data_IF_326850266885
#
_entry.id   IF_326850266885
#
_cell.length_a   1.000
_cell.length_b   1.000
_cell.length_c   1.000
_cell.angle_alpha   90.00
_cell.angle_beta   90.00
_cell.angle_gamma   90.00
#
_symmetry.space_group_name_H-M   'P 1'
#
loop_
_entity.id
_entity.type
_entity.pdbx_description
1 polymer ?
#
# COMPACT_ATOMS: atom_id res chain seq x y z
N UNK A 1 -17.15 10.15 -35.43
CA UNK A 1 -17.82 10.27 -34.07
C UNK A 1 -17.44 9.14 -33.80
N UNK A 2 -16.53 9.76 -32.54
CA UNK A 2 -15.30 8.27 -31.37
C UNK A 2 -16.83 7.77 -30.79
N UNK A 3 -16.90 6.76 -30.49
CA UNK A 3 -17.71 6.26 -29.68
C UNK A 3 -16.42 5.72 -28.71
N UNK A 4 -17.41 7.68 -27.47
CA UNK A 4 -16.60 7.59 -26.37
C UNK A 4 -17.23 5.95 -25.29
N UNK A 5 -17.57 5.37 -25.44
CA UNK A 5 -17.83 3.90 -24.71
C UNK A 5 -17.36 2.90 -25.41
N UNK A 6 -16.28 2.73 -26.35
CA UNK A 6 -15.31 1.57 -26.54
C UNK A 6 -14.14 1.51 -26.21
N UNK A 7 -13.87 1.86 -24.60
CA UNK A 7 -12.40 2.01 -24.11
C UNK A 7 -12.26 0.72 -24.16
N UNK A 8 -11.38 0.15 -24.52
CA UNK A 8 -10.76 -1.60 -24.72
C UNK A 8 -11.06 -2.11 -22.79
N UNK A 9 -11.90 -3.29 -22.62
CA UNK A 9 -11.73 -4.07 -21.63
C UNK A 9 -10.29 -3.90 -20.94
N UNK A 10 -9.55 -3.71 -21.48
CA UNK A 10 -7.94 -3.66 -21.29
C UNK A 10 -7.90 -2.19 -19.72
N UNK A 11 -8.35 -0.89 -20.60
CA UNK A 11 -8.01 0.16 -20.72
C UNK A 11 -9.16 0.50 -19.71
N UNK A 12 -10.03 0.27 -19.40
CA UNK A 12 -11.21 -0.03 -18.46
C UNK A 12 -11.00 0.01 -17.08
N UNK A 13 -10.24 -1.46 -17.07
CA UNK A 13 -9.42 -2.02 -16.01
C UNK A 13 -8.56 -0.60 -15.34
N UNK A 14 -7.13 -0.59 -16.52
CA UNK A 14 -6.20 0.11 -16.39
C UNK A 14 -6.56 1.73 -15.39
N UNK A 15 -7.83 1.80 -15.83
CA UNK A 15 -8.10 3.33 -15.36
C UNK A 15 -8.16 2.99 -14.22
N UNK A 16 -9.35 1.77 -14.05
CA UNK A 16 -9.92 1.75 -12.68
C UNK A 16 -8.99 1.02 -12.01
N UNK A 17 -8.05 0.63 -11.99
CA UNK A 17 -7.12 -0.10 -10.59
C UNK A 17 -6.29 1.36 -10.60
N UNK A 18 -5.82 2.11 -11.37
CA UNK A 18 -4.86 2.74 -11.15
C UNK A 18 -5.56 4.12 -10.80
N UNK A 19 -6.14 4.89 -11.29
CA UNK A 19 -6.28 6.31 -11.63
C UNK A 19 -7.51 6.60 -10.43
N UNK A 20 -8.10 5.62 -10.07
CA UNK A 20 -9.33 5.40 -9.38
C UNK A 20 -9.03 4.87 -8.25
N UNK A 21 -8.93 3.43 -7.91
CA UNK A 21 -8.73 2.88 -6.88
C UNK A 21 -7.48 3.46 -5.94
N UNK A 22 -6.37 2.83 -6.82
CA UNK A 22 -5.38 2.81 -6.22
C UNK A 22 -4.67 3.79 -6.23
N UNK A 23 -4.55 5.46 -6.89
CA UNK A 23 -4.76 7.09 -6.47
C UNK A 23 -5.67 6.79 -5.30
N UNK A 24 -6.97 6.94 -5.14
CA UNK A 24 -7.55 7.51 -4.24
C UNK A 24 -6.78 6.88 -2.75
N UNK A 25 -6.59 5.92 -2.75
CA UNK A 25 -6.59 5.10 -1.55
C UNK A 25 -4.99 4.84 -1.06
N UNK A 26 -4.13 5.29 -2.25
CA UNK A 26 -2.71 5.93 -1.26
C UNK A 26 -2.57 7.26 -0.98
N UNK A 27 -3.29 8.44 -1.90
CA UNK A 27 -3.37 9.29 -1.09
C UNK A 27 -4.12 9.75 0.27
N UNK A 28 -5.26 8.77 0.19
CA UNK A 28 -5.89 8.75 1.69
C UNK A 28 -5.22 8.48 2.55
N UNK A 29 -4.35 7.07 2.35
CA UNK A 29 -3.87 7.06 3.34
C UNK A 29 -2.07 7.12 3.70
N UNK A 30 -1.42 8.27 2.46
CA UNK A 30 -0.86 9.25 2.92
C UNK A 30 -1.18 10.32 3.42
N UNK A 31 -2.66 11.07 3.37
CA UNK A 31 -3.00 11.97 4.13
C UNK A 31 -3.29 11.73 5.15
N UNK A 32 -3.92 10.88 5.85
CA UNK A 32 -4.05 10.50 7.02
C UNK A 32 -2.59 9.95 7.80
N UNK A 33 -1.98 9.62 7.90
CA UNK A 33 -0.31 9.48 7.59
C UNK A 33 0.42 10.73 8.22
N UNK A 34 0.16 11.81 6.96
CA UNK A 34 0.77 13.28 7.50
C UNK A 34 0.26 13.76 7.95
N UNK A 35 -1.69 14.07 8.36
CA UNK A 35 -2.02 15.10 9.41
C UNK A 35 -1.56 14.21 10.96
N UNK A 36 -1.71 12.93 10.95
CA UNK A 36 -1.46 12.06 12.23
C UNK A 36 -0.32 11.77 13.03
N UNK A 37 0.47 11.90 12.26
CA UNK A 37 2.02 10.84 12.57
C UNK A 37 2.97 12.33 12.27
N UNK A 38 2.96 13.04 11.59
CA UNK A 38 3.84 13.88 10.88
C UNK A 38 4.35 15.03 12.33
N UNK A 39 3.27 15.41 12.70
CA UNK A 39 3.44 16.26 14.16
C UNK A 39 3.35 15.59 15.52
N UNK A 40 3.37 14.24 15.77
CA UNK A 40 3.37 13.30 16.70
C UNK A 40 4.71 13.66 17.03
N UNK A 41 5.01 13.61 18.64
CA UNK A 41 5.95 13.55 19.10
C UNK A 41 6.77 12.09 19.09
N UNK A 42 6.20 11.12 19.24
CA UNK A 42 6.51 9.85 19.58
C UNK A 42 6.81 9.54 17.80
N UNK A 43 6.87 10.37 16.72
CA UNK A 43 7.72 10.07 15.65
C UNK A 43 8.79 10.72 15.10
N UNK A 44 9.81 10.09 16.13
CA UNK A 44 11.19 10.57 16.53
C UNK A 44 12.17 9.45 15.74
N UNK A 45 12.26 8.24 15.29
CA UNK A 45 12.82 7.28 14.64
C UNK A 45 12.85 7.31 13.03
N UNK A 46 13.69 6.91 12.58
CA UNK A 46 13.18 6.56 11.18
C UNK A 46 12.58 5.40 10.73
N UNK A 47 12.51 4.47 11.68
CA UNK A 47 11.82 2.88 11.51
C UNK A 47 10.22 3.05 11.99
N UNK A 48 9.75 4.65 12.06
CA UNK A 48 8.64 4.89 12.71
C UNK A 48 8.02 5.03 11.75
N UNK A 49 8.51 5.72 10.27
CA UNK A 49 8.63 5.78 9.03
C UNK A 49 7.37 4.47 8.52
N UNK A 50 7.67 3.43 8.81
CA UNK A 50 6.98 2.57 8.37
C UNK A 50 6.08 1.30 8.99
N UNK A 51 6.26 1.31 10.84
CA UNK A 51 5.46 1.39 11.45
C UNK A 51 4.15 1.99 11.44
N UNK A 52 4.28 3.67 11.52
CA UNK A 52 2.84 4.08 11.23
C UNK A 52 2.44 4.07 9.77
N UNK A 53 3.04 3.69 9.24
CA UNK A 53 2.62 3.38 7.27
C UNK A 53 1.61 1.89 7.59
N UNK A 54 2.21 0.97 8.40
CA UNK A 54 1.70 0.05 8.85
C UNK A 54 0.31 0.31 9.46
N UNK A 55 0.13 0.81 10.27
CA UNK A 55 -0.96 1.30 11.63
C UNK A 55 -1.68 1.73 10.36
N UNK A 56 -1.42 2.37 9.93
CA UNK A 56 -2.26 3.63 8.64
C UNK A 56 -2.75 2.62 8.01
N UNK A 57 -2.44 1.58 7.64
CA UNK A 57 -2.80 0.83 6.57
C UNK A 57 -3.76 -0.21 6.93
N UNK A 58 -3.66 -0.82 8.27
CA UNK A 58 -4.55 -1.82 9.18
C UNK A 58 -5.60 -1.14 9.09
N UNK A 59 -5.78 0.21 9.64
CA UNK A 59 -6.93 0.78 9.98
C UNK A 59 -8.06 1.38 8.44
N UNK A 60 -7.51 1.38 7.41
CA UNK A 60 -7.40 1.32 6.06
C UNK A 60 -8.27 0.39 5.53
N UNK A 61 -7.30 -0.81 5.27
CA UNK A 61 -7.56 -1.80 5.25
C UNK A 61 -9.73 -2.38 6.14
N UNK A 62 -9.18 -2.67 7.58
CA UNK A 62 -10.27 -2.75 8.52
C UNK A 62 -11.51 -1.81 7.80
N UNK A 63 -11.33 -0.11 7.41
CA UNK A 63 -12.62 0.09 6.88
C UNK A 63 -13.02 -0.33 5.73
N UNK A 64 -12.38 -0.91 4.75
CA UNK A 64 -12.46 -1.32 2.89
C UNK A 64 -13.27 -2.82 3.13
N UNK A 65 -12.56 -3.08 4.18
CA UNK A 65 -13.33 -5.02 4.49
C UNK A 65 -15.11 -4.59 4.85
N UNK A 66 -15.00 -3.45 5.96
CA UNK A 66 -16.15 -3.24 6.67
C UNK A 66 -17.09 -2.74 5.25
N UNK A 67 -16.82 -1.81 5.01
CA UNK A 67 -18.12 -1.43 3.59
C UNK A 67 -18.00 -2.22 2.61
N UNK A 68 -17.07 -3.28 2.30
CA UNK A 68 -17.00 -4.09 1.25
C UNK A 68 -18.28 -5.21 1.64
N UNK A 69 -18.05 -5.89 2.89
CA UNK A 69 -19.90 -6.49 3.51
C UNK A 69 -21.29 -5.85 3.89
N UNK A 70 -20.48 -4.44 4.06
CA UNK A 70 -21.97 -3.95 4.16
C UNK A 70 -23.00 -4.22 3.12
N UNK A 71 -22.82 -4.27 1.60
CA UNK A 71 -24.13 -4.36 1.34
C UNK A 71 -24.36 -5.69 1.04
N UNK A 72 -23.75 -6.75 1.22
CA UNK A 72 -24.10 -8.62 0.76
C UNK A 72 -24.99 -8.40 2.29
N UNK A 73 -26.18 -9.59 1.70
CA UNK A 73 -26.71 -10.18 2.13
C UNK A 73 -26.38 -11.19 3.27
N UNK A 74 -27.16 -11.33 4.25
CA UNK A 74 -26.79 -12.69 5.41
C UNK A 74 -26.88 -13.88 4.56
N UNK A 75 -27.34 -14.38 3.89
CA UNK A 75 -27.69 -15.70 3.19
C UNK A 75 -25.90 -15.24 2.09
N UNK A 76 -25.70 -14.28 1.37
CA UNK A 76 -24.90 -14.66 0.80
C UNK A 76 -23.41 -14.17 1.42
N UNK A 77 -23.60 -13.77 2.48
CA UNK A 77 -22.29 -13.32 3.53
C UNK A 77 -21.66 -15.17 3.41
N UNK A 78 -22.84 -16.17 3.64
CA UNK A 78 -22.42 -17.33 4.26
C UNK A 78 -22.21 -18.10 2.51
N UNK A 79 -22.02 -18.11 1.67
CA UNK A 79 -22.16 -18.80 0.28
C UNK A 79 -20.87 -18.14 -0.10
N UNK A 80 -20.17 -16.55 -0.02
CA UNK A 80 -19.23 -16.47 -0.16
C UNK A 80 -18.17 -15.91 0.97
N UNK A 81 -18.36 -16.41 1.83
CA UNK A 81 -17.45 -16.33 2.87
C UNK A 81 -15.51 -16.56 2.94
N UNK A 82 -16.03 -17.55 2.17
CA UNK A 82 -14.40 -18.57 1.92
C UNK A 82 -13.62 -17.33 0.82
N UNK A 83 -14.31 -16.96 -0.65
CA UNK A 83 -14.05 -16.30 -1.51
C UNK A 83 -13.30 -14.71 -0.43
N UNK A 84 -14.42 -14.40 0.37
CA UNK A 84 -14.36 -12.90 1.05
C UNK A 84 -13.09 -13.20 2.20
N UNK A 85 -12.77 -14.59 2.79
CA UNK A 85 -11.47 -14.07 3.93
C UNK A 85 -10.30 -14.26 3.34
N UNK A 86 -10.36 -14.74 1.72
CA UNK A 86 -8.74 -15.05 0.92
C UNK A 86 -8.93 -13.21 0.44
N UNK A 87 -9.74 -12.86 -0.39
CA UNK A 87 -9.73 -11.42 -0.06
C UNK A 87 -9.52 -10.73 0.53
N UNK A 88 -9.88 -10.39 1.68
CA UNK A 88 -9.82 -9.54 2.91
C UNK A 88 -8.62 -9.96 3.54
N UNK A 89 -7.80 -10.56 3.46
CA UNK A 89 -6.52 -10.92 4.67
C UNK A 89 -5.43 -10.76 2.92
N UNK A 90 -5.82 -10.71 1.36
CA UNK A 90 -4.53 -10.60 0.72
C UNK A 90 -4.62 -8.94 0.40
N UNK A 91 -5.52 -8.69 0.72
CA UNK A 91 -6.16 -7.04 0.48
C UNK A 91 -5.43 -6.60 1.66
N UNK A 92 -5.52 -6.97 2.81
CA UNK A 92 -4.83 -6.23 4.35
C UNK A 92 -3.30 -6.36 4.17
N UNK A 93 -2.70 -7.55 3.91
CA UNK A 93 -1.49 -7.61 3.73
C UNK A 93 -0.89 -7.20 2.48
N UNK A 94 -1.86 -6.60 1.80
CA UNK A 94 -1.06 -6.09 0.27
C UNK A 94 -1.28 -4.08 1.05
N UNK A 95 -2.10 -3.59 1.09
CA UNK A 95 -1.77 -2.73 1.91
C UNK A 95 -1.15 -2.14 3.12
N UNK A 96 -0.92 -2.92 3.82
CA UNK A 96 0.35 -3.49 4.92
C UNK A 96 1.47 -2.87 4.20
N UNK A 97 1.77 -3.87 3.37
CA UNK A 97 3.20 -4.09 2.47
C UNK A 97 3.28 -3.00 1.46
N UNK A 98 2.47 -2.25 0.80
CA UNK A 98 2.60 -0.76 -0.28
C UNK A 98 2.38 0.13 0.73
N UNK A 99 1.92 0.56 2.13
CA UNK A 99 2.40 1.51 2.95
C UNK A 99 3.57 1.05 3.56
N UNK A 100 4.12 0.15 4.08
CA UNK A 100 5.25 0.39 4.48
C UNK A 100 6.30 0.63 3.43
N UNK A 101 6.35 0.62 2.30
CA UNK A 101 6.94 1.18 1.03
C UNK A 101 7.08 2.12 1.51
N UNK A 102 6.31 3.27 1.52
CA UNK A 102 5.36 4.85 1.56
C UNK A 102 6.98 5.03 2.49
N UNK A 103 6.13 4.06 3.59
CA UNK A 103 6.86 4.51 5.58
C UNK A 103 8.64 4.47 5.32
N UNK A 104 9.02 3.64 4.43
CA UNK A 104 10.71 3.29 4.27
C UNK A 104 10.91 4.66 3.55
N UNK A 105 10.31 5.49 2.48
CA UNK A 105 11.39 6.62 1.74
C UNK A 105 10.61 7.85 3.18
N UNK A 106 10.33 7.61 3.65
CA UNK A 106 9.28 8.94 5.41
C UNK A 106 10.62 8.32 6.16
N UNK A 107 10.71 7.39 6.69
CA UNK A 107 11.92 7.18 7.32
C UNK A 107 13.20 7.76 6.60
N UNK A 108 13.58 6.80 5.47
CA UNK A 108 14.81 7.43 4.53
C UNK A 108 14.91 9.23 4.51
N UNK A 109 13.89 9.67 4.62
CA UNK A 109 13.64 11.18 4.75
C UNK A 109 14.32 11.83 5.97
N UNK A 110 14.33 11.04 7.25
CA UNK A 110 15.12 11.51 8.37
C UNK A 110 17.02 11.97 8.33
N UNK A 111 17.53 11.19 6.91
CA UNK A 111 18.80 11.46 7.11
C UNK A 111 19.23 12.47 5.35
N UNK A 112 18.03 12.66 4.67
CA UNK A 112 18.33 13.67 3.24
C UNK A 112 17.48 15.06 3.61
N UNK A 113 17.66 15.34 4.79
CA UNK A 113 16.34 16.82 4.58
C UNK A 113 16.43 17.42 3.68
N UNK A 114 17.16 17.85 2.47
CA UNK A 114 17.19 18.26 1.47
C UNK A 114 16.12 17.82 0.16
N UNK A 115 16.00 16.48 0.74
CA UNK A 115 15.73 15.61 -0.53
C UNK A 115 14.11 14.91 -0.04
N UNK A 116 14.14 15.61 1.25
CA UNK A 116 12.32 14.99 2.17
C UNK A 116 10.71 14.43 1.22
N UNK A 117 10.63 15.83 0.48
CA UNK A 117 9.39 15.96 -0.60
C UNK A 117 9.81 14.96 -1.80
N UNK A 118 11.63 14.98 -2.39
CA UNK A 118 11.53 13.91 -3.38
C UNK A 118 11.06 12.70 -2.64
N UNK A 119 11.76 12.20 -1.55
CA UNK A 119 11.74 10.77 -1.27
C UNK A 119 10.37 10.33 -0.77
N UNK A 120 9.73 11.16 -0.28
CA UNK A 120 7.78 10.79 0.09
C UNK A 120 7.00 10.68 -0.77
N UNK A 121 7.55 11.69 -2.16
CA UNK A 121 6.71 11.40 -3.77
C UNK A 121 7.15 10.56 -4.27
N UNK A 122 8.05 9.89 -3.99
CA UNK A 122 8.99 8.47 -5.02
C UNK A 122 8.48 7.26 -3.97
N UNK A 123 8.20 7.19 -2.59
CA UNK A 123 7.66 6.27 -2.42
C UNK A 123 6.33 6.56 -2.12
N UNK A 124 5.27 7.72 -2.56
CA UNK A 124 3.90 7.13 -2.46
C UNK A 124 3.67 6.94 -4.04
N UNK A 125 5.09 7.57 -4.77
CA UNK A 125 4.60 7.18 -6.34
C UNK A 125 4.95 5.47 -6.48
N UNK A 126 6.08 4.77 -5.86
CA UNK A 126 5.82 3.45 -5.83
C UNK A 126 5.10 2.57 -5.15
N UNK A 127 4.20 2.95 -4.21
CA UNK A 127 2.63 2.57 -3.41
C UNK A 127 1.97 2.52 -4.52
N UNK A 128 1.82 3.60 -5.27
CA UNK A 128 0.34 3.53 -5.72
C UNK A 128 0.79 2.34 -7.62
N UNK A 129 1.74 2.72 -7.66
CA UNK A 129 1.99 2.00 -8.86
C UNK A 129 2.42 0.54 -8.76
N UNK A 130 2.73 0.14 -7.42
CA UNK A 130 2.51 -1.38 -6.71
C UNK A 130 1.27 -1.98 -6.69
N UNK A 131 0.10 -0.53 -6.03
CA UNK A 131 -1.26 -0.89 -6.03
C UNK A 131 -1.73 -1.27 -6.93
N UNK A 132 -2.29 -0.55 -8.03
CA UNK A 132 -2.75 -0.10 -9.76
C UNK A 132 -2.43 -2.07 -10.07
N UNK A 133 -1.06 -1.99 -9.82
CA UNK A 133 -0.44 -3.49 -10.41
C UNK A 133 -1.52 -4.69 -9.78
N UNK A 134 -1.26 -4.91 -8.62
CA UNK A 134 -2.12 -5.69 -8.00
C UNK A 134 -3.56 -5.74 -8.11
N UNK A 135 -3.88 -4.67 -8.01
CA UNK A 135 -5.66 -4.63 -8.43
C UNK A 135 -5.74 -4.89 -9.75
N UNK A 136 -5.25 -4.33 -10.92
CA UNK A 136 -4.87 -4.97 -12.38
C UNK A 136 -5.16 -6.56 -12.35
N UNK A 137 -4.17 -6.78 -12.08
CA UNK A 137 -3.56 -8.30 -12.19
C UNK A 137 -5.01 -9.46 -11.00
N UNK A 138 -5.55 -8.75 -9.92
CA UNK A 138 -6.58 -9.37 -9.27
C UNK A 138 -8.30 -9.19 -10.65
N UNK A 139 -8.44 -8.05 -11.37
CA UNK A 139 -9.26 -7.41 -11.60
C UNK A 139 -9.61 -7.83 -13.68
N UNK A 140 -8.53 -7.94 -14.06
CA UNK A 140 -8.45 -7.89 -15.51
C UNK A 140 -8.51 -9.83 -15.28
N UNK A 141 -7.75 -10.43 -14.58
CA UNK A 141 -7.61 -12.17 -14.87
C UNK A 141 -8.34 -12.70 -13.92
N UNK A 142 -9.64 -11.69 -13.33
CA UNK A 142 -10.69 -12.60 -12.36
C UNK A 142 -10.95 -14.07 -12.85
N UNK A 143 -10.80 -14.51 -14.08
CA UNK A 143 -11.36 -15.94 -14.38
C UNK A 143 -10.10 -16.90 -14.08
N UNK A 144 -8.59 -16.72 -14.10
CA UNK A 144 -7.87 -17.14 -14.54
C UNK A 144 -6.97 -17.47 -12.92
N UNK A 145 -6.24 -18.25 -12.87
CA UNK A 145 -5.13 -18.76 -11.88
C UNK A 145 -4.10 -17.88 -11.90
N UNK A 146 -3.95 -17.04 -12.40
CA UNK A 146 -3.56 -15.67 -12.71
C UNK A 146 -3.70 -14.88 -11.89
N UNK A 147 -4.83 -14.29 -10.99
CA UNK A 147 -5.90 -13.78 -10.26
C UNK A 147 -5.50 -13.91 -8.87
N UNK A 148 -4.65 -15.43 -8.43
CA UNK A 148 -4.07 -15.66 -7.62
C UNK A 148 -2.83 -15.65 -7.66
N UNK A 149 -2.24 -16.38 -8.39
CA UNK A 149 -1.12 -16.71 -8.24
C UNK A 149 -0.30 -15.25 -8.01
N UNK A 150 -0.30 -14.32 -9.27
CA UNK A 150 1.14 -13.06 -9.15
C UNK A 150 0.49 -12.04 -7.87
N UNK A 151 -0.82 -11.97 -7.41
CA UNK A 151 -0.80 -11.43 -6.34
C UNK A 151 0.03 -12.24 -4.82
N UNK A 152 0.06 -13.48 -4.93
CA UNK A 152 0.58 -14.33 -3.87
C UNK A 152 2.18 -13.70 -4.38
N UNK A 153 2.81 -13.84 -5.55
CA UNK A 153 3.76 -13.16 -5.70
C UNK A 153 4.12 -11.86 -5.44
N UNK A 154 3.86 -10.92 -5.71
CA UNK A 154 3.65 -9.98 -5.35
C UNK A 154 3.76 -9.33 -3.35
N UNK A 155 3.12 -10.24 -3.09
CA UNK A 155 2.85 -10.15 -1.25
C UNK A 155 4.13 -10.35 -0.65
N UNK A 156 5.00 -12.08 -1.63
CA UNK A 156 6.07 -12.46 -0.90
C UNK A 156 7.09 -11.81 -1.39
N UNK A 157 7.32 -11.59 -2.51
CA UNK A 157 8.45 -10.25 -3.10
C UNK A 157 8.57 -9.10 -1.83
N UNK A 158 7.30 -8.59 -2.11
CA UNK A 158 7.27 -6.87 -1.64
C UNK A 158 7.77 -7.05 0.43
N UNK A 159 7.07 -8.28 0.47
CA UNK A 159 7.56 -8.50 1.79
C UNK A 159 8.79 -8.47 2.19
N UNK A 160 9.20 -9.39 1.71
CA UNK A 160 11.04 -9.55 1.86
C UNK A 160 11.79 -8.01 1.15
N UNK A 161 11.57 -7.22 0.65
CA UNK A 161 11.50 -5.87 0.42
C UNK A 161 11.26 -4.84 1.60
N UNK A 162 10.64 -4.98 2.04
CA UNK A 162 9.58 -4.32 3.60
C UNK A 162 10.81 -4.95 4.74
N UNK A 163 10.67 -6.00 4.31
CA UNK A 163 11.97 -6.64 5.94
C UNK A 163 13.14 -6.42 5.38
N UNK A 164 13.97 -6.34 4.68
CA UNK A 164 15.06 -5.57 4.16
C UNK A 164 14.83 -4.19 4.15
N UNK A 165 13.76 -3.54 4.31
CA UNK A 165 13.41 -1.94 4.15
C UNK A 165 13.52 -1.90 5.69
N UNK A 166 13.08 -2.37 6.73
CA UNK A 166 13.00 -2.32 8.50
C UNK A 166 14.79 -2.76 8.72
N UNK A 167 15.53 -3.57 8.40
CA UNK A 167 16.83 -3.99 8.63
C UNK A 167 17.52 -2.88 8.13
N UNK A 168 17.35 -2.09 7.07
CA UNK A 168 18.19 -1.35 6.01
C UNK A 168 18.29 0.08 7.19
N UNK A 169 17.17 0.51 7.55
CA UNK A 169 16.69 1.49 8.32
C UNK A 169 17.37 1.65 9.77
N UNK A 170 16.98 0.83 10.22
CA UNK A 170 17.74 0.29 11.63
C UNK A 170 19.71 0.69 11.78
N UNK A 171 20.03 -0.56 10.50
CA UNK A 171 21.49 -0.07 10.50
C UNK A 171 22.00 1.32 10.03
N UNK A 172 21.55 1.94 9.33
CA UNK A 172 21.46 3.38 8.55
C UNK A 172 21.40 4.44 10.06
N UNK A 173 20.53 4.17 10.88
CA UNK A 173 20.32 5.27 12.10
C UNK A 173 21.38 4.75 13.26
N UNK A 174 21.39 3.89 13.45
CA UNK A 174 22.90 3.20 14.36
C UNK A 174 24.36 4.10 13.74
N UNK A 175 24.38 3.65 12.05
CA UNK A 175 25.94 4.13 11.86
C UNK A 175 25.87 6.00 11.83
N UNK A 176 24.57 6.85 11.50
CA UNK A 176 24.48 8.08 11.49
C UNK A 176 24.46 8.90 12.98
N UNK A 177 24.49 7.84 13.73
CA UNK A 177 24.59 8.00 15.23
C UNK A 177 25.68 7.93 15.87
N UNK A 178 26.65 7.00 15.37
CA UNK A 178 27.72 6.82 15.88
C UNK A 178 28.81 8.37 15.14
N UNK A 179 28.48 8.58 13.84
CA UNK A 179 28.75 9.38 13.14
C UNK A 179 28.81 10.72 13.44
N UNK A 180 27.79 11.51 14.69
CA UNK A 180 28.06 12.47 15.09
C UNK A 180 28.52 12.62 16.11
N UNK A 181 28.82 11.42 16.65
CA UNK A 181 30.04 11.49 17.87
C UNK A 181 31.12 11.11 18.00
N UNK A 182 32.03 10.89 16.19
CA UNK A 182 33.06 10.72 16.08
C UNK A 182 34.04 12.60 15.29
#
# INVERSE_FOLDING_TARGET
MIDVFSLSFFWKIFILSFLVISLIEELGKFFILKTTVFSSPEFDEPVDGMIYGVIVALGFAASENFFYLFPISLKERFTLAQAFLFRSLGSTFFHTLSSAILGFFVGLSFFFKRRRSKLITLGLFLAFLLHGVYDFCILYFERSLIALGVPIIILFFVGILVSLGFEYLKKLAKIKQYAKFS
#
